data_IF_434119949931
#
_entry.id   IF_434119949931
#
_cell.length_a   1.000
_cell.length_b   1.000
_cell.length_c   1.000
_cell.angle_alpha   90.00
_cell.angle_beta   90.00
_cell.angle_gamma   90.00
#
_symmetry.space_group_name_H-M   'P 1'
#
loop_
_entity.id
_entity.type
_entity.pdbx_description
1 polymer ?
#
# COMPACT_ATOMS: atom_id res chain seq x y z
N UNK A 1 9.57 -53.76 41.18
CA UNK A 1 9.03 -52.79 42.04
C UNK A 1 9.28 -51.29 41.10
N UNK A 2 8.09 -50.70 40.41
CA UNK A 2 7.94 -49.42 39.98
C UNK A 2 9.01 -48.52 39.89
N UNK A 3 8.75 -48.23 38.26
CA UNK A 3 8.92 -46.95 37.85
C UNK A 3 9.91 -45.90 37.66
N UNK A 4 10.43 -45.34 36.39
CA UNK A 4 9.66 -44.64 35.58
C UNK A 4 10.62 -43.49 34.53
N UNK A 5 9.75 -44.29 33.28
CA UNK A 5 9.71 -42.99 32.15
C UNK A 5 10.93 -42.09 31.68
N UNK A 6 11.76 -42.29 30.84
CA UNK A 6 12.16 -41.52 29.86
C UNK A 6 11.09 -40.18 29.99
N UNK A 7 11.71 -38.94 30.58
CA UNK A 7 11.60 -37.55 30.59
C UNK A 7 12.28 -36.92 29.44
N UNK A 8 12.16 -36.91 28.32
CA UNK A 8 12.00 -36.06 27.27
C UNK A 8 10.89 -35.35 27.46
N UNK A 9 11.61 -34.34 28.18
CA UNK A 9 10.61 -33.06 28.31
C UNK A 9 10.90 -31.66 27.90
N UNK A 10 11.16 -31.70 26.85
CA UNK A 10 10.51 -30.64 26.52
C UNK A 10 10.73 -29.42 26.79
N UNK A 11 12.28 -28.89 26.03
CA UNK A 11 12.58 -27.29 25.29
C UNK A 11 11.44 -26.88 24.74
N UNK A 12 11.21 -26.13 25.51
CA UNK A 12 9.44 -25.52 25.31
C UNK A 12 10.25 -24.58 24.23
N UNK A 13 10.28 -25.05 23.14
CA UNK A 13 10.49 -24.30 21.27
C UNK A 13 9.35 -22.77 21.70
N UNK A 14 9.57 -21.91 22.22
CA UNK A 14 9.53 -20.76 23.01
C UNK A 14 9.09 -20.25 20.98
N UNK A 15 7.63 -20.36 20.93
CA UNK A 15 6.76 -20.04 19.16
C UNK A 15 7.28 -18.72 19.09
N UNK A 16 8.15 -18.49 17.94
CA UNK A 16 8.87 -17.23 18.12
C UNK A 16 7.38 -15.87 17.50
N UNK A 17 7.08 -14.57 17.99
CA UNK A 17 6.04 -14.21 17.54
C UNK A 17 5.49 -14.22 16.37
N UNK A 18 4.02 -14.11 16.09
CA UNK A 18 4.03 -14.14 14.54
C UNK A 18 4.47 -13.48 13.69
N UNK A 19 5.02 -13.06 12.71
CA UNK A 19 5.55 -11.98 12.38
C UNK A 19 4.31 -11.22 11.50
N UNK A 20 4.71 -9.72 12.55
CA UNK A 20 4.01 -8.12 12.30
C UNK A 20 3.74 -8.29 10.80
N UNK A 21 2.56 -9.06 10.62
CA UNK A 21 2.09 -8.49 9.04
C UNK A 21 2.34 -7.14 9.24
N UNK A 22 3.28 -6.28 9.23
CA UNK A 22 3.23 -4.83 8.30
C UNK A 22 2.35 -4.44 7.39
N UNK A 23 0.96 -4.37 7.69
CA UNK A 23 -0.26 -3.66 6.67
C UNK A 23 0.43 -2.68 5.81
N UNK A 24 1.01 -3.11 4.60
CA UNK A 24 0.98 -1.54 3.51
C UNK A 24 0.03 -0.87 3.50
N UNK A 25 0.15 0.33 3.99
CA UNK A 25 -1.00 1.24 4.18
C UNK A 25 -0.77 2.10 2.98
N UNK A 26 -1.34 1.91 2.20
CA UNK A 26 -1.70 2.37 0.62
C UNK A 26 -2.05 3.96 0.93
N UNK A 27 -1.64 5.30 0.50
CA UNK A 27 -1.77 6.06 0.64
C UNK A 27 -2.40 6.54 -1.08
N UNK A 28 -4.08 6.60 -0.86
CA UNK A 28 -4.58 6.50 -1.87
C UNK A 28 -4.76 8.06 -2.34
N UNK A 29 -4.88 9.54 -1.58
CA UNK A 29 -4.48 10.40 -1.81
C UNK A 29 -3.10 10.98 -2.67
N UNK A 30 -2.05 9.97 -1.99
CA UNK A 30 -0.74 10.14 -2.90
C UNK A 30 -0.31 9.70 -4.16
N UNK A 31 -1.17 8.49 -4.22
CA UNK A 31 -1.54 8.01 -5.33
C UNK A 31 -2.51 8.56 -6.68
N UNK A 32 -3.12 9.25 -6.12
CA UNK A 32 -4.27 10.00 -7.05
C UNK A 32 -3.19 11.30 -7.30
N UNK A 33 -2.49 12.06 -6.28
CA UNK A 33 -1.43 13.36 -6.52
C UNK A 33 -0.85 12.70 -7.76
N UNK A 34 -0.23 11.90 -8.14
CA UNK A 34 1.20 11.39 -8.75
C UNK A 34 0.65 11.10 -10.09
N UNK A 35 -0.62 10.56 -9.92
CA UNK A 35 -0.79 10.18 -11.18
C UNK A 35 -1.58 12.07 -12.18
N UNK A 36 -1.59 12.44 -11.66
CA UNK A 36 -2.07 13.99 -12.00
C UNK A 36 -0.68 14.52 -12.38
N UNK A 37 0.22 14.36 -12.17
CA UNK A 37 2.06 14.68 -12.37
C UNK A 37 2.30 14.02 -13.14
N UNK A 38 1.77 12.49 -13.38
CA UNK A 38 1.98 11.45 -14.39
C UNK A 38 1.45 11.79 -15.90
N UNK A 39 0.23 12.54 -15.81
CA UNK A 39 -0.46 13.43 -17.19
C UNK A 39 0.14 14.11 -18.01
N UNK A 40 1.30 15.03 -17.32
CA UNK A 40 2.12 15.84 -17.91
C UNK A 40 3.44 14.88 -19.00
N UNK A 41 3.75 15.31 -20.66
CA UNK A 41 4.71 14.85 -20.90
C UNK A 41 5.38 15.82 -21.61
N UNK A 42 6.42 15.37 -22.49
CA UNK A 42 6.81 16.04 -23.67
C UNK A 42 6.02 17.34 -24.73
N UNK A 43 5.16 16.25 -25.16
CA UNK A 43 3.76 16.30 -26.11
C UNK A 43 2.56 17.43 -25.83
N UNK A 44 2.85 17.27 -24.05
CA UNK A 44 1.29 17.71 -22.90
C UNK A 44 2.09 18.32 -21.98
N UNK A 45 2.62 19.22 -22.12
CA UNK A 45 3.45 20.40 -21.16
C UNK A 45 2.57 21.18 -20.35
N UNK A 46 1.67 21.22 -21.45
CA UNK A 46 0.43 22.49 -21.25
C UNK A 46 -0.85 21.92 -21.35
N UNK A 47 -2.04 22.04 -20.21
CA UNK A 47 -3.00 21.15 -20.89
C UNK A 47 -4.33 22.22 -19.80
N UNK A 48 -5.03 21.74 -20.33
CA UNK A 48 -6.56 22.68 -19.66
C UNK A 48 -6.85 21.63 -18.20
N UNK A 49 -7.65 21.63 -17.35
CA UNK A 49 -7.97 20.94 -16.11
C UNK A 49 -8.81 19.65 -16.29
N UNK A 50 -10.07 19.76 -17.67
CA UNK A 50 -10.50 18.96 -18.37
C UNK A 50 -10.16 18.08 -19.25
N UNK A 51 -8.83 18.36 -19.57
CA UNK A 51 -7.91 17.59 -20.42
C UNK A 51 -7.46 16.44 -19.69
N UNK A 52 -6.79 16.96 -18.35
CA UNK A 52 -5.75 16.43 -17.57
C UNK A 52 -6.54 15.56 -16.53
N UNK A 53 -8.08 16.26 -16.45
CA UNK A 53 -9.27 15.12 -15.70
C UNK A 53 -9.59 13.90 -16.99
N UNK A 54 -9.54 14.06 -18.16
CA UNK A 54 -9.84 13.19 -19.22
C UNK A 54 -8.66 12.17 -18.88
N UNK A 55 -7.38 11.97 -19.06
CA UNK A 55 -6.35 11.58 -19.37
C UNK A 55 -6.21 10.76 -17.73
N UNK A 56 -7.22 11.35 -16.82
CA UNK A 56 -6.75 10.49 -15.86
C UNK A 56 -8.15 9.78 -14.72
N UNK A 57 -8.78 9.74 -16.14
CA UNK A 57 -10.26 9.10 -15.66
C UNK A 57 -11.08 9.25 -14.41
N UNK A 58 -11.24 10.77 -14.45
CA UNK A 58 -11.91 11.06 -13.06
C UNK A 58 -12.63 12.99 -13.36
N UNK A 59 -13.50 12.77 -12.69
CA UNK A 59 -14.22 14.00 -12.88
C UNK A 59 -13.46 15.74 -12.89
N UNK A 60 -13.97 16.63 -13.75
CA UNK A 60 -12.50 17.67 -13.32
C UNK A 60 -12.63 18.42 -11.93
N UNK A 61 -13.93 18.08 -11.36
CA UNK A 61 -14.28 18.89 -9.65
C UNK A 61 -12.87 18.28 -9.00
N UNK A 62 -13.02 16.43 -9.45
CA UNK A 62 -12.02 15.82 -8.77
C UNK A 62 -10.82 16.16 -9.22
N UNK A 63 -9.95 16.36 -10.40
CA UNK A 63 -9.07 16.94 -10.38
C UNK A 63 -8.33 18.29 -10.21
N UNK A 64 -9.95 19.33 -9.94
CA UNK A 64 -9.60 20.42 -9.15
C UNK A 64 -9.31 20.67 -7.54
N UNK A 65 -9.65 18.89 -6.99
CA UNK A 65 -9.37 19.34 -5.83
C UNK A 65 -8.02 18.67 -5.42
N UNK A 66 -7.59 18.52 -6.52
CA UNK A 66 -5.89 17.65 -6.27
C UNK A 66 -4.87 18.28 -6.72
N UNK A 67 -5.03 19.62 -7.03
CA UNK A 67 -4.32 20.77 -7.25
C UNK A 67 -4.12 21.66 -6.21
#
# INVERSE_FOLDING_TARGET
MKKAETTSSRTKRRKAPPPRRTKVEFVEALARGLAVLGAFDEAHSEMALTEVASRIGVSPATARRRL
#
